data_IF_781599067531
#
_entry.id   IF_781599067531
#
_cell.length_a   1.000
_cell.length_b   1.000
_cell.length_c   1.000
_cell.angle_alpha   90.00
_cell.angle_beta   90.00
_cell.angle_gamma   90.00
#
_symmetry.space_group_name_H-M   'P 1'
#
loop_
_entity.id
_entity.type
_entity.pdbx_description
1 polymer ?
#
# COMPACT_ATOMS: atom_id res chain seq x y z
N UNK A 1 1.34 27.36 20.01
CA UNK A 1 1.88 27.26 18.80
C UNK A 1 1.26 26.76 17.34
N UNK A 2 0.73 28.12 17.08
CA UNK A 2 0.47 27.30 15.50
C UNK A 2 1.26 27.28 14.84
N UNK A 3 1.14 26.06 14.38
CA UNK A 3 1.85 25.48 13.10
C UNK A 3 2.14 26.27 11.68
N UNK A 4 3.48 26.57 11.22
CA UNK A 4 3.31 27.64 9.98
C UNK A 4 2.69 26.64 8.94
N UNK A 5 2.01 28.17 8.16
CA UNK A 5 1.26 27.56 7.03
C UNK A 5 2.02 26.83 5.62
N UNK A 6 1.34 26.69 4.80
CA UNK A 6 2.60 25.65 3.94
C UNK A 6 3.60 26.97 3.10
N UNK A 7 2.72 28.33 3.18
CA UNK A 7 3.33 29.26 2.07
C UNK A 7 3.90 30.14 2.93
N UNK A 8 4.22 30.26 4.55
CA UNK A 8 4.86 30.64 4.93
C UNK A 8 6.74 30.06 5.29
N UNK A 9 6.47 28.60 4.67
CA UNK A 9 8.22 28.29 3.90
C UNK A 9 8.91 29.08 2.93
N UNK A 10 10.42 28.79 3.00
CA UNK A 10 10.78 29.33 1.68
C UNK A 10 10.72 28.67 0.37
N UNK A 11 10.36 29.14 -0.67
CA UNK A 11 9.82 28.95 -2.38
C UNK A 11 10.81 27.56 -2.29
N UNK A 12 10.23 26.55 -3.04
CA UNK A 12 11.65 25.43 -3.56
C UNK A 12 10.91 24.29 -2.24
N UNK A 13 12.46 23.10 -2.21
CA UNK A 13 12.26 22.45 -1.62
C UNK A 13 11.42 22.59 -0.05
N UNK A 14 11.60 23.47 0.97
CA UNK A 14 11.06 23.17 2.30
C UNK A 14 9.55 23.70 1.98
N UNK A 15 9.14 24.58 0.85
CA UNK A 15 7.60 24.87 0.61
C UNK A 15 7.25 23.20 0.23
N UNK A 16 7.94 22.64 -0.91
CA UNK A 16 7.34 21.10 -1.00
C UNK A 16 7.28 20.07 -0.48
N UNK A 17 8.50 19.82 0.52
CA UNK A 17 8.60 18.97 2.05
C UNK A 17 7.60 19.64 2.49
N UNK A 18 7.13 20.77 2.98
CA UNK A 18 5.80 20.79 4.09
C UNK A 18 4.72 20.47 3.62
N UNK A 19 4.42 20.87 2.36
CA UNK A 19 3.57 20.20 1.10
C UNK A 19 3.41 18.39 1.76
N UNK A 20 3.82 17.96 1.35
CA UNK A 20 4.25 16.52 1.47
C UNK A 20 3.95 16.23 2.93
N UNK A 21 4.18 17.00 3.80
CA UNK A 21 4.34 16.49 4.98
C UNK A 21 2.71 16.42 5.71
N UNK A 22 2.13 17.59 4.99
CA UNK A 22 0.58 18.00 5.28
C UNK A 22 -0.58 16.41 5.39
N UNK A 23 0.11 15.99 4.54
CA UNK A 23 -1.10 14.53 4.28
C UNK A 23 -0.61 13.85 3.96
N UNK A 24 -0.82 12.50 4.60
CA UNK A 24 0.17 11.04 4.33
C UNK A 24 -0.27 10.62 3.03
N UNK A 25 -1.23 11.20 2.20
CA UNK A 25 -1.42 10.24 0.93
C UNK A 25 -0.39 10.88 -0.23
N UNK A 26 -0.07 12.44 0.19
CA UNK A 26 1.39 12.81 -0.32
C UNK A 26 2.63 12.58 -0.05
N UNK A 27 2.95 11.25 0.49
CA UNK A 27 4.11 10.76 0.31
C UNK A 27 4.14 9.96 -0.51
N UNK A 28 4.40 10.42 -1.69
CA UNK A 28 4.17 9.38 -2.99
C UNK A 28 5.67 9.24 -3.18
N UNK A 29 6.08 7.99 -3.69
CA UNK A 29 7.67 7.61 -3.93
C UNK A 29 7.08 7.14 -5.13
N UNK A 30 8.34 6.49 -5.89
CA UNK A 30 8.46 5.87 -6.89
C UNK A 30 9.31 4.48 -6.76
N UNK A 31 8.44 3.03 -7.09
CA UNK A 31 9.20 1.95 -6.74
C UNK A 31 10.24 1.36 -7.66
N UNK A 32 10.48 1.77 -8.07
CA UNK A 32 11.83 1.40 -9.55
C UNK A 32 11.76 -0.05 -9.89
N UNK A 33 10.74 -0.69 -10.27
CA UNK A 33 10.19 -1.85 -10.32
C UNK A 33 11.45 -2.83 -11.17
N UNK A 34 11.46 -1.67 -12.76
CA UNK A 34 12.46 -2.19 -13.36
C UNK A 34 14.35 -2.16 -12.76
N UNK A 35 14.25 -1.68 -12.44
CA UNK A 35 15.78 -1.04 -12.14
C UNK A 35 16.04 -2.06 -10.69
N UNK A 36 15.02 -2.28 -10.09
CA UNK A 36 15.10 -3.62 -8.41
C UNK A 36 15.06 -5.15 -9.76
N UNK A 37 14.68 -5.10 -10.57
CA UNK A 37 14.66 -6.73 -11.76
C UNK A 37 16.07 -7.03 -12.07
N UNK A 38 16.46 -5.63 -12.54
CA UNK A 38 17.87 -5.80 -13.02
C UNK A 38 18.82 -5.83 -11.90
N UNK A 39 19.07 -5.35 -10.67
CA UNK A 39 19.35 -5.77 -9.66
C UNK A 39 19.24 -7.07 -9.07
N UNK A 40 17.76 -7.70 -9.13
CA UNK A 40 17.57 -9.27 -8.69
C UNK A 40 18.92 -10.07 -9.65
N UNK A 41 18.25 -9.85 -10.88
CA UNK A 41 19.07 -10.62 -11.61
C UNK A 41 20.82 -10.86 -12.01
N UNK A 42 21.41 -9.16 -11.43
CA UNK A 42 22.80 -8.88 -11.49
C UNK A 42 23.33 -10.31 -10.36
N UNK A 43 22.18 -10.09 -8.91
CA UNK A 43 22.55 -10.54 -7.78
C UNK A 43 22.38 -12.24 -7.96
N UNK A 44 21.42 -12.68 -8.72
CA UNK A 44 21.53 -14.21 -8.77
C UNK A 44 22.55 -14.26 -9.41
N UNK A 45 22.61 -13.69 -10.66
CA UNK A 45 23.94 -13.74 -11.47
C UNK A 45 25.67 -14.34 -10.79
N UNK A 46 25.59 -13.42 -9.37
CA UNK A 46 27.21 -13.39 -8.91
C UNK A 46 26.98 -14.73 -8.35
N UNK A 47 25.75 -15.02 -7.18
CA UNK A 47 26.08 -16.50 -7.04
C UNK A 47 26.21 -17.62 -7.94
N UNK A 48 25.59 -17.55 -8.83
CA UNK A 48 25.58 -18.38 -10.07
C UNK A 48 27.37 -18.82 -10.43
N UNK A 49 27.64 -17.65 -10.71
CA UNK A 49 29.39 -17.79 -10.62
C UNK A 49 30.10 -18.19 -9.77
N UNK A 50 29.92 -18.01 -8.61
CA UNK A 50 30.32 -18.15 -7.63
C UNK A 50 30.08 -19.69 -7.14
N UNK A 51 29.04 -20.34 -7.35
CA UNK A 51 28.88 -22.07 -7.50
C UNK A 51 29.36 -22.57 -8.48
N UNK A 52 29.67 -21.84 -9.83
CA UNK A 52 30.48 -22.48 -10.79
C UNK A 52 32.29 -22.73 -10.55
N UNK A 53 32.35 -21.49 -9.83
CA UNK A 53 33.61 -21.52 -9.60
C UNK A 53 34.12 -22.66 -8.69
N UNK A 54 33.66 -22.74 -7.43
CA UNK A 54 33.47 -23.78 -6.62
C UNK A 54 33.25 -25.03 -6.76
N UNK A 55 32.33 -25.68 -8.10
CA UNK A 55 32.19 -26.73 -8.67
C UNK A 55 33.94 -27.18 -9.54
N UNK A 56 34.34 -25.82 -9.93
CA UNK A 56 35.45 -26.46 -10.62
C UNK A 56 36.36 -26.68 -9.41
N UNK A 57 36.44 -25.74 -8.56
CA UNK A 57 37.36 -26.45 -7.57
C UNK A 57 37.19 -27.63 -6.83
N UNK A 58 35.94 -28.17 -6.37
CA UNK A 58 35.67 -29.46 -6.51
C UNK A 58 36.21 -30.30 -7.03
N UNK A 59 35.55 -30.46 -8.65
CA UNK A 59 36.05 -31.11 -9.30
C UNK A 59 37.69 -31.50 -9.74
N UNK A 60 38.47 -30.19 -9.70
CA UNK A 60 39.98 -30.23 -9.68
C UNK A 60 40.89 -30.41 -8.41
N UNK A 61 39.77 -30.78 -7.75
CA UNK A 61 40.58 -30.95 -5.96
C UNK A 61 41.27 -32.59 -6.18
N UNK A 62 42.59 -32.50 -5.80
CA UNK A 62 43.61 -33.42 -6.02
C UNK A 62 43.45 -34.47 -4.58
N UNK A 63 43.13 -34.21 -3.35
CA UNK A 63 43.02 -34.72 -2.32
C UNK A 63 41.20 -35.30 -1.87
N UNK A 64 40.96 -36.29 -2.40
CA UNK A 64 39.95 -36.53 -2.12
C UNK A 64 38.88 -36.55 -0.17
N UNK A 65 39.86 -36.18 0.53
CA UNK A 65 40.00 -36.26 1.87
C UNK A 65 39.11 -35.16 2.14
N UNK A 66 39.80 -34.11 1.68
CA UNK A 66 39.40 -32.69 1.89
C UNK A 66 38.01 -32.11 1.51
N UNK A 67 37.26 -32.82 0.52
CA UNK A 67 36.42 -33.03 0.17
C UNK A 67 35.10 -33.67 1.00
N UNK A 68 35.83 -34.83 1.73
CA UNK A 68 35.38 -35.42 3.00
C UNK A 68 35.17 -35.10 3.90
N UNK A 69 36.04 -34.02 4.59
CA UNK A 69 35.84 -33.25 5.62
C UNK A 69 36.22 -31.63 6.42
N UNK A 70 35.50 -30.99 6.15
CA UNK A 70 35.65 -29.43 6.60
C UNK A 70 36.54 -29.26 7.52
N UNK A 71 36.72 -30.00 8.56
CA UNK A 71 37.73 -29.64 9.55
C UNK A 71 39.02 -29.87 9.16
N UNK A 72 39.00 -31.20 8.02
CA UNK A 72 40.90 -31.40 7.27
C UNK A 72 40.48 -30.64 5.87
N UNK A 73 40.36 -29.75 5.85
CA UNK A 73 40.06 -28.81 4.44
C UNK A 73 40.80 -27.90 4.90
N UNK A 74 42.22 -27.71 3.74
CA UNK A 74 43.28 -26.97 3.80
C UNK A 74 42.96 -26.24 2.29
N UNK A 75 42.50 -26.44 1.81
CA UNK A 75 42.07 -25.85 0.42
C UNK A 75 41.46 -24.35 0.41
N UNK A 76 42.19 -23.56 0.27
CA UNK A 76 42.20 -21.96 0.90
C UNK A 76 41.37 -21.59 -0.47
N UNK A 77 41.36 -21.67 -1.08
CA UNK A 77 40.51 -21.32 -2.88
C UNK A 77 39.05 -21.95 -2.63
N UNK A 78 38.96 -23.03 -1.87
CA UNK A 78 37.71 -23.20 -1.59
C UNK A 78 36.92 -22.57 -0.32
N UNK A 79 37.65 -22.62 0.80
CA UNK A 79 36.87 -21.56 2.12
C UNK A 79 36.90 -20.26 1.41
N UNK A 80 37.56 -19.72 0.62
CA UNK A 80 37.36 -17.88 0.16
C UNK A 80 36.29 -18.39 -0.77
N UNK A 81 35.98 -18.66 -1.38
CA UNK A 81 34.82 -18.89 -2.56
C UNK A 81 33.84 -19.16 -2.12
N UNK A 82 33.50 -20.19 -0.62
CA UNK A 82 32.31 -20.53 0.30
C UNK A 82 31.72 -18.92 0.97
N UNK A 83 33.32 -18.58 1.33
CA UNK A 83 32.80 -17.05 2.22
C UNK A 83 32.59 -16.05 1.04
N UNK A 84 32.70 -15.96 -0.06
CA UNK A 84 32.02 -15.53 -0.77
C UNK A 84 30.86 -15.23 -1.21
N UNK A 85 30.53 -16.69 -1.21
CA UNK A 85 28.92 -16.80 -1.34
C UNK A 85 28.10 -16.71 -0.60
N UNK A 86 28.59 -16.82 1.00
CA UNK A 86 27.80 -16.62 1.84
C UNK A 86 27.41 -15.13 2.05
N UNK A 87 28.51 -14.43 1.75
CA UNK A 87 27.94 -13.01 0.99
C UNK A 87 26.98 -12.61 0.20
N UNK A 88 27.43 -12.83 -0.47
CA UNK A 88 26.11 -12.75 -2.02
C UNK A 88 24.94 -13.22 -1.94
N UNK A 89 24.80 -14.75 -1.30
CA UNK A 89 23.23 -14.82 -0.78
C UNK A 89 22.83 -13.88 0.24
N UNK A 90 23.80 -13.32 1.57
CA UNK A 90 23.16 -12.64 2.49
C UNK A 90 22.43 -11.53 1.88
N UNK A 91 23.53 -10.56 0.86
CA UNK A 91 23.27 -9.73 0.19
C UNK A 91 22.00 -10.18 -0.99
N UNK A 92 21.54 -11.03 -1.69
CA UNK A 92 20.50 -11.63 -1.98
C UNK A 92 19.31 -11.17 -1.75
N UNK A 93 19.48 -11.86 -0.37
CA UNK A 93 18.24 -12.63 0.58
C UNK A 93 17.35 -11.13 0.91
N UNK A 94 18.46 -10.17 1.92
CA UNK A 94 18.71 -8.85 2.19
C UNK A 94 17.32 -8.37 0.92
N UNK A 95 18.09 -8.33 -0.18
CA UNK A 95 17.40 -7.63 -1.43
C UNK A 95 16.08 -8.07 -1.61
N UNK A 96 15.77 -9.60 -1.83
CA UNK A 96 14.34 -9.86 -2.08
C UNK A 96 13.64 -9.34 -0.86
N UNK A 97 13.83 -9.90 0.46
CA UNK A 97 12.92 -9.40 1.60
C UNK A 97 12.49 -7.68 1.67
N UNK A 98 13.70 -6.68 1.19
CA UNK A 98 13.42 -5.45 0.88
C UNK A 98 12.79 -5.11 0.13
N UNK A 99 12.42 -5.58 -1.31
CA UNK A 99 11.83 -6.03 -2.27
C UNK A 99 10.71 -6.24 -2.30
N UNK A 100 10.32 -7.38 -2.12
CA UNK A 100 9.26 -8.08 -1.21
C UNK A 100 8.07 -6.56 -0.76
N UNK A 101 8.86 -6.88 0.80
CA UNK A 101 8.50 -5.23 1.45
C UNK A 101 7.67 -3.70 0.64
N UNK A 102 8.64 -3.55 -0.30
CA UNK A 102 8.24 -2.33 -1.41
C UNK A 102 7.14 -2.37 -2.37
N UNK A 103 7.51 -3.78 -2.58
CA UNK A 103 6.20 -4.91 -3.71
C UNK A 103 4.72 -4.68 -2.58
N UNK A 104 4.92 -4.75 -1.46
CA UNK A 104 3.57 -5.14 -0.67
C UNK A 104 3.20 -3.55 -0.20
N UNK A 105 4.01 -2.75 -0.38
CA UNK A 105 3.11 -1.28 -0.26
C UNK A 105 2.04 -0.92 -1.35
N UNK A 106 1.34 0.28 -0.73
CA UNK A 106 0.09 0.41 -1.67
C UNK A 106 0.80 1.26 -2.82
N UNK A 107 -0.29 1.10 -3.86
CA UNK A 107 0.00 2.39 -4.94
C UNK A 107 -0.65 3.44 -4.34
N UNK A 108 0.00 4.40 -5.10
CA UNK A 108 -0.28 6.09 -4.85
C UNK A 108 -1.79 6.38 -5.27
N UNK A 109 -2.25 6.98 -4.30
CA UNK A 109 -3.36 7.93 -4.82
C UNK A 109 -3.50 8.45 -5.82
N UNK A 110 -4.39 8.42 -7.30
CA UNK A 110 -3.88 9.10 -8.62
C UNK A 110 -4.56 10.39 -8.18
N UNK A 111 -5.18 11.07 -7.31
CA UNK A 111 -5.56 12.44 -6.79
C UNK A 111 -4.56 12.78 -6.14
N UNK A 112 -3.97 12.28 -5.05
CA UNK A 112 -2.89 12.77 -4.46
C UNK A 112 -1.62 13.02 -5.67
N UNK A 113 -1.21 12.28 -6.71
CA UNK A 113 -0.46 12.42 -7.38
C UNK A 113 -0.80 13.53 -8.72
N UNK A 114 -1.91 13.90 -9.40
CA UNK A 114 -2.32 14.95 -9.33
C UNK A 114 -2.23 16.26 -9.05
N UNK A 115 -2.91 16.07 -7.71
CA UNK A 115 -2.07 17.57 -6.83
C UNK A 115 -0.75 17.83 -6.80
N UNK A 116 -0.24 16.75 -6.40
CA UNK A 116 1.25 17.09 -6.46
C UNK A 116 1.91 17.81 -7.91
N UNK A 117 1.10 16.74 -9.05
CA UNK A 117 1.74 17.48 -10.32
C UNK A 117 1.39 18.86 -10.46
N UNK A 118 -0.30 19.11 -10.14
CA UNK A 118 -0.43 20.63 -10.44
C UNK A 118 0.08 21.49 -9.53
N UNK A 119 0.69 21.36 -8.01
CA UNK A 119 1.16 22.18 -7.49
C UNK A 119 2.58 22.50 -7.62
N UNK A 120 3.58 21.35 -8.26
CA UNK A 120 4.83 21.66 -8.91
C UNK A 120 5.04 22.13 -10.44
N UNK A 121 3.80 22.20 -11.11
CA UNK A 121 3.36 22.75 -12.35
C UNK A 121 2.85 24.08 -12.05
N UNK A 122 2.08 24.73 -11.15
CA UNK A 122 2.09 25.88 -10.84
C UNK A 122 3.15 26.61 -10.18
N UNK A 123 3.72 26.18 -9.11
CA UNK A 123 4.90 26.89 -8.10
C UNK A 123 6.00 27.03 -8.62
N UNK A 124 7.04 25.50 -9.59
CA UNK A 124 8.17 25.31 -10.15
C UNK A 124 8.71 25.28 -8.41
N UNK A 125 8.15 24.51 -7.48
CA UNK A 125 9.08 24.13 -6.64
C UNK A 125 9.81 23.03 -6.53
N UNK A 126 10.19 22.43 -7.55
CA UNK A 126 11.48 21.69 -7.58
C UNK A 126 11.76 21.25 -9.32
N UNK A 127 13.02 20.98 -9.34
CA UNK A 127 13.50 20.85 -10.68
C UNK A 127 12.62 20.20 -11.61
N UNK A 128 12.43 20.83 -12.95
CA UNK A 128 11.55 20.15 -14.02
C UNK A 128 11.87 18.13 -13.91
N UNK A 129 13.45 18.12 -13.95
CA UNK A 129 13.85 16.86 -13.72
C UNK A 129 13.04 16.23 -12.50
N UNK A 130 13.90 16.64 -11.16
CA UNK A 130 13.41 15.84 -10.18
C UNK A 130 12.08 15.54 -9.81
N UNK A 131 10.88 16.43 -10.76
CA UNK A 131 9.63 16.15 -10.14
C UNK A 131 9.11 15.17 -11.88
N UNK A 132 9.85 14.77 -12.27
CA UNK A 132 9.81 13.49 -13.26
C UNK A 132 8.82 12.29 -13.04
N UNK A 133 9.68 12.02 -11.45
CA UNK A 133 9.15 10.80 -10.65
C UNK A 133 7.42 10.60 -10.86
N UNK A 134 6.81 11.78 -10.64
CA UNK A 134 5.20 12.17 -10.50
C UNK A 134 4.65 11.55 -12.09
N UNK A 135 5.38 11.67 -13.08
CA UNK A 135 4.61 11.19 -14.37
C UNK A 135 4.84 9.75 -15.02
N UNK A 136 5.35 8.95 -13.87
CA UNK A 136 5.38 7.68 -14.00
C UNK A 136 4.28 6.82 -14.09
N UNK A 137 4.07 5.60 -14.27
CA UNK A 137 2.29 5.05 -14.16
C UNK A 137 2.19 4.59 -13.19
N UNK A 138 1.05 4.76 -12.34
CA UNK A 138 0.30 4.47 -11.26
C UNK A 138 1.04 2.79 -10.30
N UNK A 139 1.32 1.94 -11.56
CA UNK A 139 2.08 0.84 -10.81
C UNK A 139 3.13 1.06 -10.62
N UNK A 140 3.71 1.97 -10.92
CA UNK A 140 5.20 2.68 -10.71
C UNK A 140 5.22 3.69 -9.13
N UNK A 141 4.22 4.03 -8.88
CA UNK A 141 3.89 5.20 -7.72
C UNK A 141 3.38 4.40 -6.76
N UNK A 142 4.17 4.23 -5.35
CA UNK A 142 3.57 4.00 -4.14
C UNK A 142 3.05 4.92 -3.28
N UNK A 143 2.37 4.59 -2.20
CA UNK A 143 2.47 5.19 -0.94
C UNK A 143 2.90 4.54 0.39
N UNK A 144 4.08 5.52 0.94
CA UNK A 144 4.26 5.15 2.18
C UNK A 144 3.52 4.92 3.36
N UNK A 145 2.41 5.83 3.04
CA UNK A 145 1.33 5.81 4.67
C UNK A 145 0.66 4.16 4.67
N UNK A 146 0.85 4.18 5.70
CA UNK A 146 0.41 2.71 6.31
C UNK A 146 -1.41 2.62 5.78
N UNK A 147 -1.75 2.13 5.29
CA UNK A 147 -3.07 1.56 5.32
C UNK A 147 -3.62 1.55 6.89
N UNK A 148 -4.74 2.14 7.39
CA UNK A 148 -5.51 1.67 8.09
C UNK A 148 -6.28 0.19 7.41
N UNK A 149 -6.03 -0.73 7.88
CA UNK A 149 -6.25 -2.17 7.06
C UNK A 149 -7.88 -2.57 7.39
N UNK A 150 -9.20 -2.07 6.65
CA UNK A 150 -10.06 -2.02 6.52
C UNK A 150 -10.90 -2.37 5.40
N UNK A 151 -11.33 -3.21 4.73
CA UNK A 151 -12.02 -3.67 3.63
C UNK A 151 -13.28 -2.39 3.65
N UNK A 152 -13.70 -1.52 4.57
CA UNK A 152 -14.62 -0.91 4.98
C UNK A 152 -14.13 0.38 4.32
N UNK A 153 -12.91 0.79 3.87
CA UNK A 153 -12.37 2.01 3.43
C UNK A 153 -12.67 1.89 1.92
N UNK A 154 -12.64 1.04 0.69
CA UNK A 154 -13.31 0.89 -0.60
C UNK A 154 -14.26 1.03 -0.57
N UNK A 155 -15.41 0.53 0.32
CA UNK A 155 -16.68 1.07 0.39
C UNK A 155 -17.14 2.40 1.55
N UNK A 156 -15.73 3.00 1.90
CA UNK A 156 -15.94 4.15 2.55
C UNK A 156 -15.44 5.50 1.43
N UNK A 157 -14.78 5.36 0.71
CA UNK A 157 -14.28 6.07 -0.29
C UNK A 157 -15.24 6.42 -1.05
N UNK A 158 -15.41 5.65 -1.70
CA UNK A 158 -16.58 6.00 -2.76
C UNK A 158 -17.99 6.08 -2.57
N UNK A 159 -18.58 5.99 -0.29
CA UNK A 159 -19.54 6.08 -0.21
C UNK A 159 -19.33 7.72 0.40
N UNK A 160 -17.88 8.05 1.02
CA UNK A 160 -17.66 9.24 1.23
C UNK A 160 -17.31 10.17 0.09
N UNK A 161 -16.97 9.84 -0.95
CA UNK A 161 -17.19 10.82 -2.57
C UNK A 161 -18.23 11.32 -2.52
N UNK A 162 -19.29 10.11 -2.65
CA UNK A 162 -20.77 10.64 -3.02
C UNK A 162 -21.44 11.23 -2.24
N UNK A 163 -20.92 10.95 -1.12
CA UNK A 163 -21.80 11.77 0.28
C UNK A 163 -21.22 13.30 0.27
N UNK A 164 -19.67 12.88 -0.09
CA UNK A 164 -18.82 14.79 -0.16
C UNK A 164 -19.25 15.87 -1.31
N UNK A 165 -19.78 15.05 -2.18
CA UNK A 165 -20.55 15.64 -3.68
C UNK A 165 -21.56 16.17 -3.66
N UNK A 166 -22.57 15.28 -2.67
CA UNK A 166 -23.69 15.27 -2.15
C UNK A 166 -23.63 16.59 -1.02
N UNK A 167 -22.91 16.97 0.14
CA UNK A 167 -22.91 17.26 0.69
C UNK A 167 -22.44 19.08 0.32
N UNK A 168 -21.26 18.77 -0.61
CA UNK A 168 -20.76 20.14 -1.28
C UNK A 168 -21.67 20.95 -1.92
N UNK A 169 -22.72 20.03 -2.16
CA UNK A 169 -24.11 20.31 -3.22
C UNK A 169 -25.32 21.11 -2.31
N UNK A 170 -25.24 20.42 -1.06
CA UNK A 170 -26.14 20.97 -0.02
C UNK A 170 -25.79 21.92 0.82
N UNK A 171 -24.34 21.68 1.34
CA UNK A 171 -23.75 22.11 2.57
C UNK A 171 -22.37 22.86 1.68
N UNK A 172 -22.09 23.93 1.27
CA UNK A 172 -20.55 24.50 1.04
C UNK A 172 -20.03 24.22 2.68
N UNK A 173 -19.55 23.17 2.81
CA UNK A 173 -19.07 23.35 4.15
C UNK A 173 -17.41 24.30 4.14
N UNK A 174 -17.49 25.68 5.51
CA UNK A 174 -16.14 25.98 5.43
C UNK A 174 -15.22 24.84 5.76
N UNK A 175 -13.95 24.12 5.33
CA UNK A 175 -12.89 23.89 5.39
C UNK A 175 -11.85 24.85 6.12
N UNK A 176 -11.04 24.74 7.16
CA UNK A 176 -9.84 25.11 7.81
C UNK A 176 -8.88 25.34 6.61
N UNK A 177 -8.60 26.23 5.81
CA UNK A 177 -7.83 26.37 4.42
C UNK A 177 -6.34 26.31 5.04
N UNK A 178 -5.90 24.40 4.92
CA UNK A 178 -4.23 24.41 5.01
C UNK A 178 -3.66 25.33 4.57
N UNK A 179 -3.85 25.83 2.63
CA UNK A 179 -3.08 26.73 2.04
C UNK A 179 -3.83 27.63 2.13
N UNK A 180 -3.37 29.00 2.12
CA UNK A 180 -3.82 30.62 1.06
C UNK A 180 -3.98 30.25 -0.33
N UNK A 181 -3.33 29.14 -0.95
CA UNK A 181 -3.41 29.37 -2.19
C UNK A 181 -4.21 28.06 -2.94
N UNK A 182 -5.66 28.51 -2.62
CA UNK A 182 -6.74 27.27 -3.30
C UNK A 182 -6.60 27.15 -5.11
N UNK A 183 -5.92 27.58 -5.56
CA UNK A 183 -6.30 27.52 -6.62
C UNK A 183 -5.41 26.15 -7.50
N UNK A 184 -4.47 25.39 -6.77
CA UNK A 184 -3.77 24.90 -6.93
C UNK A 184 -3.96 23.08 -6.59
N UNK A 185 -4.46 23.31 -5.31
CA UNK A 185 -4.24 21.57 -4.88
C UNK A 185 -6.33 21.34 -3.83
N UNK A 186 -6.52 20.39 -3.77
CA UNK A 186 -7.82 19.95 -3.14
C UNK A 186 -7.17 19.13 -1.94
N UNK A 187 -7.08 19.41 -0.86
CA UNK A 187 -6.53 18.71 0.35
C UNK A 187 -7.96 18.20 1.32
N UNK A 188 -8.14 17.00 1.09
CA UNK A 188 -9.45 16.68 1.96
C UNK A 188 -8.79 16.81 3.64
N UNK A 189 -9.67 17.79 4.24
CA UNK A 189 -9.48 17.85 5.70
C UNK A 189 -9.30 16.42 6.74
N UNK A 190 -8.38 15.93 7.25
CA UNK A 190 -8.03 14.79 7.25
C UNK A 190 -9.11 14.20 8.55
N UNK A 191 -9.50 15.14 9.10
CA UNK A 191 -10.78 14.47 10.47
C UNK A 191 -12.34 14.32 9.77
N UNK A 192 -12.36 14.84 9.14
CA UNK A 192 -13.90 14.22 8.47
C UNK A 192 -14.33 13.09 7.72
N UNK A 193 -13.86 12.75 6.90
CA UNK A 193 -14.13 11.70 5.82
C UNK A 193 -13.99 10.16 7.05
N UNK A 194 -13.44 9.94 7.80
CA UNK A 194 -13.13 8.86 8.34
C UNK A 194 -14.16 8.60 9.63
N UNK A 195 -14.58 10.45 9.97
CA UNK A 195 -15.44 10.49 11.33
C UNK A 195 -16.90 10.29 10.61
N UNK A 196 -17.39 10.59 9.31
CA UNK A 196 -18.43 10.97 8.46
C UNK A 196 -19.00 9.26 8.42
N UNK A 197 -17.55 8.75 7.32
CA UNK A 197 -17.70 7.13 7.26
C UNK A 197 -18.44 6.44 8.20
N UNK A 198 -17.69 6.41 9.65
CA UNK A 198 -17.99 5.79 11.09
C UNK A 198 -19.54 6.32 11.65
N UNK A 199 -19.56 7.52 11.50
CA UNK A 199 -21.37 7.77 11.81
C UNK A 199 -22.36 7.06 10.98
N UNK A 200 -22.13 6.79 9.79
CA UNK A 200 -23.00 6.72 8.77
C UNK A 200 -23.44 4.97 8.65
N UNK A 201 -22.00 4.53 8.83
CA UNK A 201 -21.74 2.84 8.41
C UNK A 201 -22.66 2.45 10.10
N UNK A 202 -22.97 2.97 10.83
CA UNK A 202 -23.54 2.93 12.69
C UNK A 202 -25.09 2.66 12.41
N UNK A 203 -25.53 3.88 11.95
CA UNK A 203 -27.15 3.87 11.58
C UNK A 203 -27.68 2.85 10.41
N UNK A 204 -26.22 2.45 9.63
CA UNK A 204 -27.07 1.34 8.39
C UNK A 204 -26.85 0.04 9.00
N UNK A 205 -26.13 -0.67 9.55
CA UNK A 205 -26.02 -1.73 10.31
C UNK A 205 -26.85 -2.09 11.06
N UNK A 206 -27.58 -0.90 12.02
CA UNK A 206 -28.34 -1.22 13.20
C UNK A 206 -29.80 -1.01 12.23
N UNK A 207 -29.99 -0.11 11.39
CA UNK A 207 -31.27 -0.54 10.06
C UNK A 207 -31.09 -1.63 9.69
N UNK A 208 -30.13 -2.12 9.32
CA UNK A 208 -29.91 -3.36 8.63
C UNK A 208 -30.30 -4.59 9.63
N UNK A 209 -30.16 -4.56 10.82
CA UNK A 209 -30.51 -5.54 12.25
C UNK A 209 -31.76 -5.81 12.52
N UNK A 210 -32.34 -4.29 12.86
CA UNK A 210 -33.55 -4.10 12.77
C UNK A 210 -34.72 -3.77 11.92
N UNK A 211 -34.48 -3.73 10.97
CA UNK A 211 -35.32 -3.81 9.52
C UNK A 211 -35.93 -5.45 9.53
N UNK A 212 -35.39 -6.25 9.39
CA UNK A 212 -36.10 -7.83 9.53
C UNK A 212 -36.37 -8.17 10.54
N UNK A 213 -36.38 -7.51 11.76
CA UNK A 213 -37.15 -7.58 13.18
C UNK A 213 -38.51 -7.08 13.44
N UNK A 214 -38.85 -5.59 12.60
CA UNK A 214 -39.68 -5.18 12.33
C UNK A 214 -40.51 -5.68 11.25
N UNK A 215 -40.15 -5.77 10.53
CA UNK A 215 -40.88 -6.82 8.88
C UNK A 215 -41.54 -7.86 9.83
N UNK A 216 -40.90 -8.59 10.65
CA UNK A 216 -41.28 -10.20 11.65
C UNK A 216 -42.81 -9.91 12.28
N UNK A 217 -42.37 -8.35 12.87
CA UNK A 217 -43.53 -7.93 13.65
C UNK A 217 -44.77 -7.39 13.20
N UNK A 218 -44.40 -7.39 12.26
CA UNK A 218 -46.05 -6.54 11.04
C UNK A 218 -46.51 -7.59 10.15
N UNK A 219 -45.84 -8.77 9.65
CA UNK A 219 -46.22 -10.30 9.39
C UNK A 219 -46.93 -11.23 10.25
N UNK A 220 -48.13 -11.55 9.95
CA UNK A 220 -49.01 -12.17 10.51
C UNK A 220 -49.00 -13.80 10.45
N UNK A 221 -48.05 -14.00 8.93
CA UNK A 221 -48.48 -15.16 8.34
C UNK A 221 -46.66 -15.57 8.64
N UNK A 222 -46.61 -17.09 9.35
CA UNK A 222 -45.47 -17.74 9.07
C UNK A 222 -44.47 -17.80 8.13
N UNK A 223 -45.27 -18.06 7.06
CA UNK A 223 -44.44 -18.45 5.74
C UNK A 223 -44.07 -17.50 5.03
N UNK A 224 -44.85 -16.03 5.44
CA UNK A 224 -43.97 -14.89 4.76
C UNK A 224 -43.35 -14.51 5.71
N UNK A 225 -42.87 -14.63 6.93
CA UNK A 225 -41.88 -14.17 8.11
C UNK A 225 -40.64 -14.82 7.70
N UNK A 226 -40.88 -16.35 7.35
CA UNK A 226 -39.73 -16.97 7.11
C UNK A 226 -38.77 -16.97 5.78
N UNK A 227 -39.70 -16.21 4.74
CA UNK A 227 -38.83 -15.37 3.71
C UNK A 227 -38.14 -14.16 3.81
N UNK A 228 -39.15 -13.24 4.90
CA UNK A 228 -38.31 -12.11 4.86
C UNK A 228 -37.12 -12.50 5.58
N UNK A 229 -37.07 -13.05 6.69
CA UNK A 229 -35.54 -13.32 7.68
C UNK A 229 -34.70 -13.72 6.22
N UNK A 230 -35.17 -14.56 5.81
CA UNK A 230 -34.42 -15.61 4.41
C UNK A 230 -33.28 -14.45 3.61
N UNK A 231 -34.81 -14.19 2.89
CA UNK A 231 -33.92 -13.05 1.87
C UNK A 231 -33.22 -11.78 2.56
N UNK A 232 -33.45 -10.77 4.04
CA UNK A 232 -32.28 -10.58 4.65
C UNK A 232 -31.49 -11.22 5.00
N UNK A 233 -30.97 -12.48 5.28
CA UNK A 233 -30.23 -12.84 5.82
C UNK A 233 -29.00 -13.05 4.15
N UNK A 234 -29.67 -13.72 3.30
CA UNK A 234 -28.79 -13.46 1.96
C UNK A 234 -28.16 -12.34 1.66
N UNK A 235 -29.21 -11.42 1.51
CA UNK A 235 -28.69 -10.31 1.45
C UNK A 235 -27.56 -9.75 2.23
N UNK A 236 -27.79 -9.77 3.54
CA UNK A 236 -26.38 -9.79 4.92
C UNK A 236 -24.99 -10.50 4.32
N UNK A 237 -25.18 -11.40 3.87
CA UNK A 237 -24.56 -12.58 3.38
C UNK A 237 -23.78 -12.24 2.43
N UNK A 238 -24.56 -11.72 0.91
CA UNK A 238 -23.82 -11.11 -0.20
C UNK A 238 -23.23 -9.76 -0.30
N UNK A 239 -23.53 -8.95 1.15
CA UNK A 239 -23.22 -7.28 1.14
C UNK A 239 -21.99 -8.09 1.70
N UNK A 240 -21.51 -8.86 2.82
CA UNK A 240 -20.12 -9.02 3.76
C UNK A 240 -19.26 -9.93 2.30
N UNK A 241 -19.67 -11.04 1.73
CA UNK A 241 -19.07 -11.02 0.55
C UNK A 241 -18.33 -10.27 -0.47
N UNK A 242 -19.13 -9.51 -0.95
CA UNK A 242 -19.04 -8.27 -1.90
C UNK A 242 -17.66 -7.12 -1.07
N UNK A 243 -17.80 -7.29 0.01
CA UNK A 243 -16.71 -6.39 1.01
C UNK A 243 -15.65 -7.35 0.94
N UNK A 244 -15.59 -8.31 1.13
CA UNK A 244 -14.27 -8.64 1.98
C UNK A 244 -13.47 -9.70 0.50
N UNK A 245 -13.75 -9.60 -1.06
CA UNK A 245 -13.37 -9.99 -1.86
C UNK A 245 -11.54 -9.61 -1.92
N UNK A 246 -10.96 -8.95 -0.98
CA UNK A 246 -9.49 -8.62 -0.91
C UNK A 246 -8.81 -9.60 -0.26
N UNK A 247 -8.92 -10.75 0.40
CA UNK A 247 -8.00 -11.79 0.80
C UNK A 247 -8.53 -12.97 0.82
N UNK A 248 -9.33 -13.41 -0.29
CA UNK A 248 -9.80 -14.82 -0.40
C UNK A 248 -8.07 -15.79 0.06
N UNK A 249 -6.86 -15.26 -0.22
CA UNK A 249 -5.69 -16.33 0.15
C UNK A 249 -5.21 -16.26 1.40
N UNK A 250 -5.85 -15.61 2.47
CA UNK A 250 -5.85 -15.68 3.98
C UNK A 250 -6.61 -16.34 4.88
N UNK A 251 -8.16 -16.42 4.23
CA UNK A 251 -9.02 -17.45 4.50
C UNK A 251 -8.93 -18.81 4.85
N UNK A 252 -7.97 -19.45 3.17
CA UNK A 252 -7.90 -20.71 2.66
C UNK A 252 -6.93 -20.84 3.97
N UNK A 253 -5.84 -20.79 3.95
CA UNK A 253 -5.03 -20.60 4.88
C UNK A 253 -5.40 -21.33 6.09
N UNK A 254 -6.10 -20.61 7.05
CA UNK A 254 -6.97 -20.33 8.06
C UNK A 254 -7.89 -21.51 8.41
N UNK A 255 -8.59 -21.77 7.00
CA UNK A 255 -8.75 -22.97 7.31
C UNK A 255 -8.53 -24.50 7.49
N UNK A 256 -7.42 -24.36 6.94
CA UNK A 256 -6.49 -26.07 6.62
C UNK A 256 -5.86 -25.96 8.04
N UNK A 257 -6.15 -25.37 8.95
CA UNK A 257 -5.32 -25.89 10.27
C UNK A 257 -6.61 -26.24 11.52
#
# INVERSE_FOLDING_TARGET
MQLPQIEDYPKGYPQFSSLISSHESFFVARRFLNVRARLLLLKQNRVVALESKLHKIDRDEERPLFLGSSQRDQNQDRAQVVAEIDEALEDLDKFLLRSRQISELEQADPRAVTNLQNWVNGTGSIARAESRFLNYPPEELLSTSPRDESAMIGLENNVAENLLRVRDYFFPSYSPKVSRDSAHIYIPARSSAAFISRALMTPIIVVMLLAPVILCSYLNNTSSRLFAVGGATIFFVAMISGGTRMKSQELIIAGAT
#
